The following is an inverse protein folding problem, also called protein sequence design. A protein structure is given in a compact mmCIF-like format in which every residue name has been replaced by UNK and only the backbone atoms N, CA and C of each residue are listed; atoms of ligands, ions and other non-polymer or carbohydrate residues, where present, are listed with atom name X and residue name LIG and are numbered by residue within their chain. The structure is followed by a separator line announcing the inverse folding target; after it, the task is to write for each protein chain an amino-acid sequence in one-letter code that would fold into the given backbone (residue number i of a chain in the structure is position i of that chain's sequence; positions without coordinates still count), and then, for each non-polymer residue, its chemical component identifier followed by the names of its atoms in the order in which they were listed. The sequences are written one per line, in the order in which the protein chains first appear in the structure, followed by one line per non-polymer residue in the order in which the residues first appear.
data_IF_793888592637
#
_entry.id   IF_793888592637
#
_cell.length_a   1.000
_cell.length_b   1.000
_cell.length_c   1.000
_cell.angle_alpha   90.00
_cell.angle_beta   90.00
_cell.angle_gamma   90.00
#
_symmetry.space_group_name_H-M   'P 1'
#
loop_
_entity.id
_entity.type
_entity.pdbx_description
1 polymer ?
#
# COMPACT_ATOMS: atom_id res chain seq x y z
N UNK A 1 -49.52 -39.22 0.19
CA UNK A 1 -49.50 -38.03 -0.79
C UNK A 1 -49.62 -36.84 -0.62
N UNK A 2 -48.29 -35.99 -1.15
CA UNK A 2 -48.17 -34.65 -1.01
C UNK A 2 -47.62 -33.94 -2.94
N UNK A 3 -48.63 -32.83 -2.75
CA UNK A 3 -48.58 -32.37 -3.95
C UNK A 3 -47.17 -31.66 -4.73
N UNK A 4 -46.84 -31.83 -5.34
CA UNK A 4 -45.27 -31.16 -5.93
C UNK A 4 -45.80 -29.47 -6.69
N UNK A 5 -45.68 -28.67 -6.07
CA UNK A 5 -45.97 -27.46 -6.95
C UNK A 5 -44.75 -27.04 -7.44
N UNK A 6 -45.00 -27.41 -9.21
CA UNK A 6 -43.45 -26.96 -10.12
C UNK A 6 -43.92 -25.60 -11.31
N UNK A 7 -44.13 -24.61 -10.04
CA UNK A 7 -44.27 -23.25 -10.59
C UNK A 7 -43.78 -22.14 -9.84
N UNK A 8 -42.44 -22.28 -10.10
CA UNK A 8 -42.10 -20.91 -10.72
C UNK A 8 -40.86 -20.93 -11.16
N UNK A 9 -40.93 -21.96 -12.04
CA UNK A 9 -39.34 -22.18 -13.28
C UNK A 9 -39.17 -21.41 -14.54
N UNK A 10 -40.60 -20.75 -15.07
CA UNK A 10 -40.66 -20.08 -16.42
C UNK A 10 -40.42 -18.60 -16.63
N UNK A 11 -40.35 -18.25 -15.81
CA UNK A 11 -39.76 -16.50 -15.79
C UNK A 11 -38.66 -15.95 -15.42
N UNK A 12 -37.87 -16.79 -16.02
CA UNK A 12 -36.54 -16.22 -15.83
C UNK A 12 -35.36 -16.82 -16.79
N UNK A 13 -35.91 -17.01 -18.17
CA UNK A 13 -35.60 -17.07 -19.66
C UNK A 13 -35.35 -15.95 -20.53
N UNK A 14 -36.14 -14.91 -20.19
CA UNK A 14 -36.97 -13.96 -21.05
C UNK A 14 -35.75 -12.42 -20.71
N UNK A 15 -34.94 -12.37 -19.87
CA UNK A 15 -33.96 -11.22 -19.67
C UNK A 15 -32.39 -11.34 -20.01
N UNK A 16 -31.67 -11.92 -21.06
CA UNK A 16 -30.81 -12.50 -21.37
C UNK A 16 -30.21 -11.50 -22.71
N UNK A 17 -31.31 -11.51 -24.11
CA UNK A 17 -31.26 -11.01 -24.94
C UNK A 17 -31.03 -9.62 -25.83
N UNK A 18 -30.81 -8.66 -24.63
CA UNK A 18 -30.99 -7.44 -25.02
C UNK A 18 -29.86 -6.89 -25.46
N UNK A 19 -28.72 -7.54 -25.38
CA UNK A 19 -27.20 -6.89 -25.87
C UNK A 19 -26.96 -7.22 -27.26
N UNK A 20 -27.25 -7.91 -27.85
CA UNK A 20 -26.42 -7.97 -29.66
C UNK A 20 -26.96 -6.85 -30.41
N UNK A 21 -27.82 -6.39 -29.64
CA UNK A 21 -28.12 -4.98 -31.25
C UNK A 21 -27.32 -3.90 -30.82
N UNK A 22 -26.01 -3.67 -30.15
CA UNK A 22 -24.88 -2.81 -30.11
C UNK A 22 -24.10 -2.98 -31.59
N UNK A 23 -24.81 -2.69 -32.85
CA UNK A 23 -24.24 -2.81 -34.04
C UNK A 23 -23.31 -1.62 -33.84
N UNK A 24 -22.15 -1.54 -33.92
CA UNK A 24 -20.65 -0.81 -33.74
C UNK A 24 -21.43 -0.14 -35.46
N UNK A 25 -21.25 1.53 -34.83
CA UNK A 25 -21.32 2.03 -36.66
C UNK A 25 -20.05 1.83 -37.14
N UNK A 26 -20.27 1.82 -38.68
CA UNK A 26 -18.92 1.38 -39.45
C UNK A 26 -18.34 3.39 -39.49
N UNK A 27 -19.06 4.24 -38.98
CA UNK A 27 -18.45 5.45 -39.39
C UNK A 27 -17.35 5.79 -38.19
N UNK A 28 -16.90 4.79 -37.48
CA UNK A 28 -16.36 5.08 -36.54
C UNK A 28 -14.25 5.01 -37.12
N UNK A 29 -14.11 6.03 -37.16
CA UNK A 29 -13.30 6.21 -38.28
C UNK A 29 -11.89 5.25 -37.85
N UNK A 30 -11.76 4.19 -38.21
CA UNK A 30 -10.51 3.11 -38.06
C UNK A 30 -9.85 2.85 -39.23
N UNK A 31 -10.59 3.40 -40.18
CA UNK A 31 -10.29 2.79 -42.02
C UNK A 31 -9.70 4.18 -42.61
N UNK A 32 -8.61 4.37 -41.57
CA UNK A 32 -8.00 5.84 -42.25
C UNK A 32 -6.57 5.19 -43.31
N UNK A 33 -6.64 5.25 -44.49
CA UNK A 33 -5.88 5.39 -45.44
C UNK A 33 -4.43 5.42 -45.42
N UNK A 34 -3.63 4.24 -45.49
CA UNK A 34 -1.94 3.59 -45.44
C UNK A 34 -1.12 5.05 -46.01
N UNK A 35 -1.75 6.20 -46.40
CA UNK A 35 -0.40 7.30 -46.74
C UNK A 35 0.04 8.45 -45.98
N UNK A 36 -0.73 8.59 -44.56
CA UNK A 36 -0.01 9.21 -43.90
C UNK A 36 0.05 8.64 -42.63
N UNK A 37 1.41 8.51 -41.64
CA UNK A 37 1.89 8.03 -40.60
C UNK A 37 0.93 8.97 -39.47
N UNK A 38 0.00 8.43 -39.13
CA UNK A 38 -0.99 9.06 -38.24
C UNK A 38 0.03 8.40 -37.11
N UNK A 39 0.37 9.10 -36.12
CA UNK A 39 0.98 8.13 -34.82
C UNK A 39 -0.58 7.24 -34.22
N UNK A 40 0.09 6.23 -33.70
CA UNK A 40 -1.15 5.18 -33.35
C UNK A 40 -1.43 5.99 -32.33
N UNK A 41 -2.85 6.16 -31.60
CA UNK A 41 -3.27 7.01 -30.53
C UNK A 41 -3.19 6.11 -29.48
N UNK A 42 -2.98 4.68 -29.63
CA UNK A 42 -2.78 3.65 -28.00
C UNK A 42 -1.24 3.72 -27.82
N UNK A 43 0.14 3.67 -28.94
CA UNK A 43 1.33 3.91 -28.76
C UNK A 43 1.42 5.34 -28.22
N UNK A 44 0.86 6.42 -28.29
CA UNK A 44 0.75 7.79 -27.57
C UNK A 44 0.48 7.53 -25.96
N UNK A 45 -0.78 7.07 -25.95
CA UNK A 45 -1.23 6.68 -24.56
C UNK A 45 -0.20 5.92 -23.68
N UNK A 46 0.47 4.95 -24.31
CA UNK A 46 1.31 4.09 -23.84
C UNK A 46 2.56 4.87 -22.91
N UNK A 47 3.20 6.00 -24.26
CA UNK A 47 4.21 6.09 -23.77
C UNK A 47 3.65 7.77 -22.63
N UNK A 48 2.59 8.26 -22.76
CA UNK A 48 2.38 9.41 -21.73
C UNK A 48 2.67 8.65 -20.32
N UNK A 49 1.64 7.48 -20.33
CA UNK A 49 1.83 7.00 -19.37
C UNK A 49 3.18 6.40 -18.32
N UNK A 50 3.95 5.92 -19.74
CA UNK A 50 5.45 5.58 -18.87
C UNK A 50 6.12 6.37 -18.50
N UNK A 51 5.87 7.95 -19.40
CA UNK A 51 6.63 9.08 -18.61
C UNK A 51 6.12 9.66 -17.69
N UNK A 52 5.01 9.76 -17.46
CA UNK A 52 4.27 10.04 -16.03
C UNK A 52 4.90 9.06 -15.05
N UNK A 53 4.85 7.67 -15.38
CA UNK A 53 5.36 6.70 -14.20
C UNK A 53 7.07 6.90 -13.28
N UNK A 54 7.81 7.47 -14.97
CA UNK A 54 9.22 8.44 -14.96
C UNK A 54 8.92 9.09 -14.18
N UNK A 55 8.45 10.30 -13.85
CA UNK A 55 8.60 11.62 -13.28
C UNK A 55 8.17 11.60 -12.17
N UNK A 56 6.73 10.67 -11.54
CA UNK A 56 6.52 10.31 -10.16
C UNK A 56 7.34 9.46 -9.80
N UNK A 57 8.04 8.46 -10.17
CA UNK A 57 9.57 7.76 -9.50
C UNK A 57 10.63 9.29 -9.17
N UNK A 58 10.70 10.06 -10.28
CA UNK A 58 12.02 10.52 -10.00
C UNK A 58 11.57 11.93 -8.89
N UNK A 59 10.36 12.62 -8.78
CA UNK A 59 9.98 13.45 -7.89
C UNK A 59 9.77 12.62 -6.23
N UNK A 60 9.82 11.42 -6.25
CA UNK A 60 9.49 10.52 -4.90
C UNK A 60 11.51 10.04 -4.80
N UNK A 61 12.08 10.26 -5.40
CA UNK A 61 13.13 9.93 -5.20
C UNK A 61 14.12 11.85 -4.78
N UNK A 62 13.24 12.68 -5.01
CA UNK A 62 13.71 14.21 -4.61
C UNK A 62 14.95 14.46 -5.95
N UNK A 63 14.74 13.96 -7.34
CA UNK A 63 15.41 14.41 -8.38
C UNK A 63 14.30 15.31 -9.19
N UNK A 64 15.31 16.33 -9.82
CA UNK A 64 14.52 17.19 -10.50
C UNK A 64 14.86 16.74 -11.90
N UNK A 65 13.59 16.80 -12.50
CA UNK A 65 13.23 15.92 -13.56
C UNK A 65 13.69 16.61 -15.20
N UNK A 66 13.72 18.03 -14.78
CA UNK A 66 14.36 19.06 -15.65
C UNK A 66 16.24 19.02 -16.08
N UNK A 67 16.87 18.33 -14.72
CA UNK A 67 18.07 17.96 -15.82
C UNK A 67 18.36 17.15 -15.83
N UNK A 68 19.69 16.64 -16.76
CA UNK A 68 20.13 15.45 -17.25
C UNK A 68 20.33 14.35 -16.59
N UNK A 69 19.77 13.52 -16.22
CA UNK A 69 20.07 12.43 -15.54
C UNK A 69 21.40 11.95 -15.58
N UNK A 70 22.35 11.54 -14.07
CA UNK A 70 23.67 11.09 -14.19
C UNK A 70 23.78 9.49 -14.24
N UNK A 71 24.38 8.72 -14.63
CA UNK A 71 24.16 7.40 -14.81
C UNK A 71 23.57 6.34 -13.62
N UNK A 72 24.49 6.89 -12.73
CA UNK A 72 23.99 6.78 -11.06
C UNK A 72 22.53 6.35 -11.17
N UNK A 73 21.83 7.66 -11.35
CA UNK A 73 20.64 8.21 -10.89
C UNK A 73 19.63 7.74 -12.26
N UNK A 74 20.25 6.64 -13.35
CA UNK A 74 19.43 6.50 -14.26
C UNK A 74 19.42 5.02 -14.10
N UNK A 75 20.71 4.80 -13.44
CA UNK A 75 20.29 3.18 -12.61
C UNK A 75 19.61 2.62 -11.37
N UNK A 76 19.57 3.79 -10.45
CA UNK A 76 18.35 4.13 -9.26
C UNK A 76 16.93 4.10 -9.86
N UNK A 77 16.82 4.94 -10.70
CA UNK A 77 15.60 5.05 -11.45
C UNK A 77 14.92 4.36 -11.91
N UNK A 78 15.87 2.84 -12.84
CA UNK A 78 15.46 1.80 -13.25
C UNK A 78 15.36 0.75 -12.13
N UNK A 79 15.67 1.10 -11.71
CA UNK A 79 15.35 0.16 -9.93
C UNK A 79 14.43 0.47 -9.73
N UNK A 80 14.20 1.68 -9.04
CA UNK A 80 12.69 2.28 -8.66
C UNK A 80 11.46 1.64 -9.35
N UNK A 81 11.87 2.09 -10.93
CA UNK A 81 10.42 1.60 -11.68
C UNK A 81 10.05 0.46 -11.60
N UNK A 82 10.92 -0.39 -11.94
CA UNK A 82 11.06 -1.94 -11.80
C UNK A 82 10.20 -2.29 -9.95
N UNK A 83 10.84 -1.66 -9.22
CA UNK A 83 10.10 -1.94 -8.09
C UNK A 83 8.68 -1.87 -7.98
N UNK A 84 8.28 -0.86 -8.78
CA UNK A 84 6.87 0.10 -8.64
C UNK A 84 6.06 -1.19 -9.61
N UNK A 85 6.86 -1.44 -10.70
CA UNK A 85 5.90 -2.81 -11.37
C UNK A 85 5.66 -3.98 -10.38
N UNK A 86 6.37 -4.25 -10.04
CA UNK A 86 6.45 -5.85 -9.17
C UNK A 86 5.73 -5.23 -7.89
N UNK A 87 5.15 -4.00 -7.42
CA UNK A 87 4.11 -3.82 -5.99
C UNK A 87 2.86 -3.92 -6.85
N UNK A 88 2.42 -3.27 -8.04
CA UNK A 88 1.21 -3.62 -9.00
C UNK A 88 1.12 -4.74 -9.42
N UNK A 89 2.08 -5.77 -9.38
CA UNK A 89 1.59 -7.00 -10.10
C UNK A 89 1.68 -8.28 -9.03
N UNK A 90 1.71 -7.87 -7.95
CA UNK A 90 1.51 -8.74 -6.51
C UNK A 90 0.06 -9.46 -6.74
N UNK A 91 -0.07 -10.68 -6.75
CA UNK A 91 -1.33 -11.31 -7.32
C UNK A 91 -2.36 -11.48 -6.64
N UNK A 92 -2.17 -11.75 -5.37
CA UNK A 92 -3.03 -12.50 -3.92
C UNK A 92 -3.09 -11.12 -2.91
N UNK A 93 -4.40 -10.98 -2.45
CA UNK A 93 -4.16 -10.26 -0.99
C UNK A 93 -3.22 -10.55 0.14
N UNK A 94 -3.57 -11.95 0.00
CA UNK A 94 -2.95 -12.30 1.24
C UNK A 94 -1.03 -12.31 0.82
N UNK A 95 -0.11 -12.44 -0.04
CA UNK A 95 0.57 -11.92 -0.60
C UNK A 95 1.24 -9.82 -0.73
N UNK A 96 0.38 -9.10 -0.76
CA UNK A 96 0.25 -7.98 -0.48
C UNK A 96 -0.11 -7.97 1.13
N UNK A 97 -0.42 -8.54 1.93
CA UNK A 97 -0.34 -7.85 3.26
C UNK A 97 1.16 -8.50 3.31
N UNK A 98 1.27 -10.16 3.34
CA UNK A 98 2.42 -10.30 4.08
C UNK A 98 3.93 -9.04 3.15
N UNK A 99 3.90 -8.74 2.33
CA UNK A 99 4.68 -7.57 1.80
C UNK A 99 4.47 -6.50 2.22
N UNK A 100 3.48 -5.78 2.91
CA UNK A 100 3.13 -4.19 3.54
C UNK A 100 3.59 -4.67 4.85
N UNK A 101 3.08 -5.73 5.10
CA UNK A 101 3.71 -6.27 6.77
C UNK A 101 5.58 -5.80 6.98
N UNK A 102 6.12 -6.57 6.06
CA UNK A 102 7.70 -6.52 5.76
C UNK A 102 8.33 -5.32 4.97
N UNK A 103 7.31 -4.46 4.42
CA UNK A 103 8.19 -3.21 3.70
C UNK A 103 8.84 -2.28 4.68
N UNK A 104 8.89 -2.11 5.86
CA UNK A 104 9.56 -1.18 6.50
C UNK A 104 10.88 -1.92 7.08
N UNK A 105 10.96 -3.41 7.03
CA UNK A 105 12.36 -3.70 7.29
C UNK A 105 13.15 -4.25 6.10
N UNK A 106 12.65 -3.76 5.32
CA UNK A 106 13.53 -4.47 3.98
C UNK A 106 14.12 -3.05 3.43
N UNK A 107 15.85 -3.06 2.82
CA UNK A 107 16.72 -2.26 2.99
C UNK A 107 16.69 -2.19 1.75
N UNK A 108 15.44 -0.58 1.17
CA UNK A 108 15.87 -0.27 -0.20
C UNK A 108 15.47 -0.62 -0.96
N UNK A 109 15.37 -0.18 -2.09
CA UNK A 109 14.37 -0.82 -3.41
C UNK A 109 14.94 -2.09 -4.16
N UNK A 110 15.90 -2.55 -4.07
CA UNK A 110 16.47 -3.60 -4.02
C UNK A 110 16.29 -5.19 -3.49
N UNK A 111 16.23 -4.79 -2.39
CA UNK A 111 16.13 -5.72 -1.06
C UNK A 111 14.07 -6.11 -1.52
N UNK A 112 13.71 -5.23 -1.78
CA UNK A 112 12.24 -5.16 -1.86
C UNK A 112 11.74 -5.84 -3.37
N UNK A 113 12.17 -5.32 -4.51
CA UNK A 113 12.89 -6.28 -5.62
C UNK A 113 12.71 -7.40 -5.57
N UNK A 114 14.22 -7.80 -4.54
CA UNK A 114 14.24 -9.54 -4.31
C UNK A 114 13.39 -9.84 -3.35
N UNK A 115 12.64 -9.04 -2.29
CA UNK A 115 11.64 -10.07 -1.76
C UNK A 115 10.50 -10.52 -2.36
N UNK A 116 10.00 -9.54 -3.25
CA UNK A 116 8.87 -9.32 -4.53
C UNK A 116 9.03 -10.75 -5.50
N UNK A 117 9.93 -10.95 -5.91
CA UNK A 117 10.85 -12.36 -6.61
C UNK A 117 10.89 -13.77 -6.12
N UNK A 118 10.61 -13.91 -4.71
CA UNK A 118 10.73 -15.11 -4.26
C UNK A 118 9.23 -15.34 -4.43
N UNK A 119 9.04 -16.92 -5.16
CA UNK A 119 7.36 -16.82 -5.82
C UNK A 119 6.56 -17.20 -4.75
N UNK A 120 7.27 -18.08 -3.37
CA UNK A 120 6.34 -18.60 -2.46
C UNK A 120 6.50 -17.59 -0.99
N UNK A 121 5.26 -17.73 -0.48
CA UNK A 121 5.19 -17.30 0.56
C UNK A 121 5.77 -17.90 1.63
N UNK A 122 6.20 -18.93 1.65
CA UNK A 122 7.07 -19.52 2.80
C UNK A 122 8.93 -19.26 2.28
N UNK A 123 8.90 -19.21 1.30
CA UNK A 123 10.51 -18.61 0.60
C UNK A 123 10.44 -17.21 1.20
N UNK A 124 9.62 -16.18 1.32
CA UNK A 124 9.57 -15.03 1.60
C UNK A 124 9.84 -14.83 3.05
N UNK A 125 9.18 -15.47 3.77
CA UNK A 125 9.01 -16.08 5.30
C UNK A 125 10.78 -16.19 5.66
N UNK A 126 10.85 -17.27 5.02
CA UNK A 126 12.86 -17.95 5.38
C UNK A 126 13.30 -16.79 4.88
N UNK A 127 13.26 -15.98 4.12
CA UNK A 127 14.17 -14.90 3.69
C UNK A 127 14.38 -13.85 4.94
N UNK A 128 13.04 -13.38 5.13
CA UNK A 128 12.76 -12.31 6.41
C UNK A 128 13.40 -13.00 7.39
N UNK A 129 13.54 -13.70 8.10
CA UNK A 129 13.88 -14.51 8.98
C UNK A 129 15.97 -14.47 9.00
N UNK A 130 15.88 -15.11 8.03
CA UNK A 130 17.66 -14.61 7.46
C UNK A 130 18.29 -13.14 7.89
N UNK A 131 17.15 -12.17 7.72
CA UNK A 131 17.32 -10.93 7.94
C UNK A 131 17.54 -10.85 9.58
N UNK A 132 17.11 -11.79 10.19
CA UNK A 132 16.68 -11.09 11.60
C UNK A 132 15.46 -10.44 11.97
N UNK A 133 15.10 -10.59 10.55
CA UNK A 133 13.47 -9.87 11.27
C UNK A 133 12.54 -11.30 12.03
N UNK A 134 12.25 -11.23 13.18
CA UNK A 134 11.91 -12.19 13.83
C UNK A 134 10.08 -11.55 13.35
N UNK A 135 9.30 -12.28 13.16
CA UNK A 135 8.36 -12.39 12.97
C UNK A 135 7.19 -12.10 14.13
N UNK A 136 7.75 -11.85 14.81
CA UNK A 136 7.00 -12.08 16.64
C UNK A 136 7.27 -10.66 17.09
N UNK A 137 6.69 -10.05 17.17
CA UNK A 137 5.94 -8.86 18.05
C UNK A 137 5.15 -9.57 19.63
N UNK A 138 5.83 -11.02 19.65
CA UNK A 138 5.68 -11.68 21.05
C UNK A 138 7.02 -12.20 21.38
N UNK A 139 8.03 -12.02 20.72
CA UNK A 139 9.28 -12.19 21.51
C UNK A 139 9.87 -11.16 22.02
N UNK A 140 9.22 -10.38 22.94
CA UNK A 140 9.58 -9.45 23.66
C UNK A 140 9.94 -8.11 22.89
N UNK A 141 10.10 -6.76 23.33
CA UNK A 141 10.57 -5.78 22.45
C UNK A 141 11.75 -5.94 22.90
N UNK A 142 12.63 -4.85 21.76
CA UNK A 142 13.92 -4.39 22.54
C UNK A 142 14.10 -3.75 23.79
N UNK A 143 14.90 -3.70 24.74
CA UNK A 143 15.13 -3.25 25.76
C UNK A 143 14.58 -1.60 25.89
N UNK A 144 15.52 -1.00 24.53
CA UNK A 144 14.91 0.24 24.29
C UNK A 144 13.99 0.76 24.05
N UNK A 145 13.30 -0.12 23.52
CA UNK A 145 11.40 -0.29 23.07
C UNK A 145 10.91 -0.61 24.24
N UNK A 146 11.04 -1.52 25.08
CA UNK A 146 10.41 -1.90 26.99
C UNK A 146 10.44 -0.51 27.74
N UNK A 147 11.69 0.00 27.74
CA UNK A 147 11.93 1.19 28.58
C UNK A 147 11.06 1.98 28.22
N UNK A 148 10.90 2.14 26.68
CA UNK A 148 9.90 3.56 26.31
C UNK A 148 8.64 3.09 26.51
N UNK A 149 8.18 1.90 26.76
CA UNK A 149 6.98 1.61 26.99
C UNK A 149 6.29 1.96 28.46
N UNK A 150 7.13 1.32 29.33
CA UNK A 150 7.44 1.48 30.45
C UNK A 150 7.30 3.32 31.02
N UNK A 151 8.13 3.97 30.47
CA UNK A 151 8.31 5.91 30.32
C UNK A 151 7.04 6.42 30.05
N UNK A 152 5.92 5.40 29.44
CA UNK A 152 4.84 5.68 28.75
C UNK A 152 5.25 7.00 27.61
N UNK A 153 6.35 6.80 27.11
CA UNK A 153 6.80 7.55 25.87
C UNK A 153 6.85 6.65 24.55
N UNK A 154 6.82 7.61 23.63
CA UNK A 154 6.62 6.73 21.97
C UNK A 154 7.59 7.37 21.31
N UNK A 155 8.53 6.22 20.38
CA UNK A 155 9.54 6.37 19.56
C UNK A 155 9.31 5.78 18.25
N UNK A 156 10.17 6.12 16.82
CA UNK A 156 9.82 6.19 15.34
C UNK A 156 9.86 4.49 15.07
N UNK A 157 9.22 3.91 14.28
CA UNK A 157 9.72 2.66 14.56
C UNK A 157 8.58 1.89 15.37
N UNK A 158 8.26 2.09 16.61
CA UNK A 158 7.19 1.54 17.21
C UNK A 158 6.08 0.72 16.80
N UNK A 159 5.71 -0.73 17.05
CA UNK A 159 4.32 -1.18 16.67
C UNK A 159 3.07 -0.27 17.23
N UNK A 160 2.13 -0.74 16.48
CA UNK A 160 0.82 0.10 17.06
C UNK A 160 0.54 -0.89 18.65
N UNK A 161 1.48 -2.30 18.62
CA UNK A 161 1.08 -3.01 19.57
C UNK A 161 1.76 -2.44 21.16
N UNK A 162 3.16 -1.64 20.69
CA UNK A 162 3.93 -1.05 21.61
C UNK A 162 3.36 -0.01 21.72
N UNK A 163 2.81 0.87 21.14
CA UNK A 163 1.79 2.22 20.97
C UNK A 163 0.49 1.86 22.02
N UNK A 164 -0.18 0.80 21.85
CA UNK A 164 -1.41 0.44 22.78
C UNK A 164 -0.86 0.11 24.20
N UNK A 165 0.17 -0.67 24.23
CA UNK A 165 0.80 -0.91 25.69
C UNK A 165 1.41 0.57 26.19
N UNK A 166 1.67 1.33 25.39
CA UNK A 166 2.33 2.46 25.98
C UNK A 166 1.45 3.21 26.61
N UNK A 167 0.24 3.98 25.66
CA UNK A 167 -0.58 4.94 25.95
C UNK A 167 -1.92 4.36 26.02
N UNK A 168 -2.34 3.18 26.10
CA UNK A 168 -3.77 2.17 25.73
C UNK A 168 -4.37 2.03 24.70
N UNK A 169 -5.68 1.97 24.82
CA UNK A 169 -6.28 2.34 23.53
C UNK A 169 -6.39 3.28 23.16
N UNK A 170 -6.72 3.73 21.15
CA UNK A 170 -6.92 5.39 21.07
C UNK A 170 -8.21 5.65 20.97
N UNK A 171 -8.76 6.96 20.98
CA UNK A 171 -10.21 7.58 21.33
C UNK A 171 -10.41 7.53 19.70
N UNK A 172 -9.96 7.56 18.78
CA UNK A 172 -10.59 7.48 17.62
C UNK A 172 -9.03 7.22 16.37
N UNK A 173 -9.54 5.79 16.02
CA UNK A 173 -8.49 5.21 14.75
C UNK A 173 -9.08 5.79 13.12
N UNK A 174 -8.26 6.81 12.45
CA UNK A 174 -8.54 6.91 11.15
C UNK A 174 -7.71 6.18 10.20
N UNK A 175 -8.54 5.01 9.44
CA UNK A 175 -7.02 4.66 8.15
C UNK A 175 -7.28 5.68 7.10
N UNK A 176 -6.05 5.45 6.54
CA UNK A 176 -5.70 6.30 4.93
C UNK A 176 -5.67 5.24 3.59
N UNK A 177 -6.42 5.50 3.37
CA UNK A 177 -6.68 4.36 2.18
C UNK A 177 -7.30 2.49 2.22
N UNK A 178 -6.21 1.88 1.92
CA UNK A 178 -6.78 0.25 2.12
C UNK A 178 -5.85 -0.10 2.99
N UNK A 179 -7.36 -0.88 3.67
CA UNK A 179 -6.59 -1.18 5.41
C UNK A 179 -5.70 -2.24 5.05
N UNK A 180 -5.38 -2.89 4.26
CA UNK A 180 -3.81 -3.44 3.96
C UNK A 180 -2.65 -3.17 4.47
N UNK A 181 -2.47 -1.91 4.17
CA UNK A 181 -1.60 -1.03 4.10
C UNK A 181 -1.06 -0.51 5.43
N UNK A 182 -2.26 -0.76 6.64
CA UNK A 182 -1.88 0.08 7.85
C UNK A 182 -1.75 1.55 8.12
N UNK A 183 -1.59 2.48 7.27
CA UNK A 183 -1.60 3.59 7.36
C UNK A 183 -2.91 4.41 8.21
N UNK A 184 -2.48 4.80 8.90
CA UNK A 184 -3.70 5.20 10.07
C UNK A 184 -3.11 6.65 10.76
N UNK A 185 -4.07 6.94 11.52
CA UNK A 185 -3.70 7.76 12.40
C UNK A 185 -4.72 7.76 13.35
N UNK A 186 -3.81 7.62 15.10
CA UNK A 186 -4.54 7.46 16.05
C UNK A 186 -5.07 9.03 16.62
N UNK A 187 -5.67 9.08 17.64
CA UNK A 187 -5.97 10.11 18.05
C UNK A 187 -6.01 9.15 20.13
N UNK A 188 -5.35 10.36 20.50
CA UNK A 188 -5.65 9.84 22.49
C UNK A 188 -5.67 11.30 23.11
N UNK A 189 -6.41 10.99 23.93
CA UNK A 189 -6.55 12.44 24.90
C UNK A 189 -6.26 11.86 26.43
N UNK A 190 -5.80 12.30 27.31
CA UNK A 190 -5.28 12.06 28.55
C UNK A 190 -5.60 13.05 29.44
N UNK A 191 -6.13 12.98 30.44
CA UNK A 191 -5.20 13.98 31.57
C UNK A 191 -4.72 13.57 32.50
N UNK A 192 -3.59 14.58 32.56
CA UNK A 192 -2.50 14.46 33.34
C UNK A 192 -2.17 15.37 34.81
N UNK A 193 -1.88 15.27 35.70
CA UNK A 193 -2.14 16.32 36.58
C UNK A 193 -0.78 17.30 36.82
N UNK A 194 -1.20 18.78 36.73
CA UNK A 194 -0.40 19.69 36.64
C UNK A 194 -0.14 20.40 38.04
N UNK A 195 0.29 21.13 38.24
CA UNK A 195 0.23 22.31 39.40
C UNK A 195 -0.94 22.95 39.95
N UNK A 196 -1.86 23.50 38.33
CA UNK A 196 -2.96 23.87 38.80
C UNK A 196 -4.13 23.14 38.61
N UNK A 197 -4.22 21.78 38.67
CA UNK A 197 -5.16 20.65 38.52
C UNK A 197 -4.86 19.47 37.57
N UNK A 198 -6.03 19.21 36.59
CA UNK A 198 -5.85 18.18 35.42
C UNK A 198 -5.58 19.32 34.23
N UNK A 199 -4.72 18.72 33.66
CA UNK A 199 -4.59 19.61 32.01
C UNK A 199 -4.92 18.18 31.12
N UNK A 200 -5.87 18.36 30.01
CA UNK A 200 -6.03 17.65 28.73
C UNK A 200 -4.77 17.87 27.93
N UNK A 201 -3.75 16.38 27.51
CA UNK A 201 -3.09 16.20 26.81
C UNK A 201 -3.44 16.18 25.35
N UNK A 202 -3.52 16.27 24.24
CA UNK A 202 -3.67 15.43 23.29
C UNK A 202 -2.50 15.36 22.16
N UNK A 203 -2.46 13.79 21.81
CA UNK A 203 -1.46 12.75 21.10
C UNK A 203 -2.21 13.12 19.59
N UNK A 204 -1.76 12.69 18.66
CA UNK A 204 -2.04 12.52 16.96
C UNK A 204 -0.97 11.68 16.56
N UNK A 205 -0.62 10.45 16.28
CA UNK A 205 -0.16 9.33 15.89
C UNK A 205 -0.26 8.73 14.92
N UNK A 206 0.77 8.81 13.64
CA UNK A 206 0.77 8.21 12.70
C UNK A 206 1.61 7.21 12.31
N UNK A 207 0.96 6.31 11.98
CA UNK A 207 1.83 5.10 11.44
C UNK A 207 1.40 4.18 9.97
N UNK A 208 2.70 4.26 9.75
CA UNK A 208 2.90 3.59 7.90
C UNK A 208 3.51 2.17 8.18
N UNK A 209 2.95 1.02 7.40
CA UNK A 209 2.40 -0.15 7.68
C UNK A 209 2.55 -0.83 8.65
N UNK A 210 1.85 -0.11 10.00
CA UNK A 210 1.48 -0.12 11.14
C UNK A 210 2.69 -0.33 12.34
N UNK A 211 3.78 0.33 11.89
CA UNK A 211 4.75 1.44 12.31
C UNK A 211 4.85 2.97 12.86
N UNK A 212 5.03 3.38 13.66
CA UNK A 212 5.00 4.76 14.22
C UNK A 212 5.92 5.61 13.36
N UNK A 213 5.63 6.46 12.35
CA UNK A 213 6.67 7.70 11.35
C UNK A 213 6.72 9.20 12.10
N UNK A 214 5.90 9.30 12.97
CA UNK A 214 5.97 10.77 13.41
C UNK A 214 4.46 11.02 14.64
N UNK A 215 4.51 12.02 15.48
CA UNK A 215 3.63 12.26 15.99
C UNK A 215 3.54 14.16 16.54
N UNK A 216 2.37 14.23 16.84
CA UNK A 216 1.76 15.29 17.08
C UNK A 216 1.44 15.70 18.56
N UNK A 217 1.97 17.23 19.38
CA UNK A 217 0.89 16.87 21.16
C UNK A 217 0.31 18.55 20.73
N UNK A 218 -0.63 18.32 21.47
CA UNK A 218 -1.51 19.46 21.28
C UNK A 218 -2.12 19.88 22.42
#
# INVERSE_FOLDING_TARGET
MKRISILPALLLAFGLSACSLLQRHYSSGYYGDESNLAPDPAADFYHLRKAHEQQEALEEMGIDPTRPLGENEQRTLEVRLQLKRLEEEIPTKREKQQYYRYKAFLPGDLARITFLRIPSVEGRERWIQKLGVSHDDSNGYSEDVAQIIENNDIIVGMSQKAVTESWGDPDLVEVAGDPIFRNERWKYSKHVSSEDGYRKEMRIIYFEGGRVVGWESL
#
